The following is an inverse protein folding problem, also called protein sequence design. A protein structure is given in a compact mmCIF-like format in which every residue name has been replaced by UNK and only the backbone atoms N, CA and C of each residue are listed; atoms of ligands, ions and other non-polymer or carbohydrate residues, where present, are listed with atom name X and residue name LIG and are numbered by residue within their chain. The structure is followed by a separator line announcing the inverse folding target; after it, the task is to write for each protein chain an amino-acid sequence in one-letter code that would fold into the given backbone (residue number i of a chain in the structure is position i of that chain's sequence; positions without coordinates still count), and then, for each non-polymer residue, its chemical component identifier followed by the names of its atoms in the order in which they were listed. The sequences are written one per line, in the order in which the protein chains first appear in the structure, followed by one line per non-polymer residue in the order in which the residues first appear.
data_IF_453330414954
#
_entry.id   IF_453330414954
#
_cell.length_a   1.000
_cell.length_b   1.000
_cell.length_c   1.000
_cell.angle_alpha   90.00
_cell.angle_beta   90.00
_cell.angle_gamma   90.00
#
_symmetry.space_group_name_H-M   'P 1'
#
loop_
_entity.id
_entity.type
_entity.pdbx_description
1 polymer ?
#
# COMPACT_ATOMS: atom_id res chain seq x y z
N UNK A 1 7.95 -8.61 23.06
CA UNK A 1 8.17 -9.35 22.00
C UNK A 1 6.17 -9.51 21.27
N UNK A 2 5.63 -9.83 21.93
CA UNK A 2 3.93 -9.62 21.90
C UNK A 2 3.46 -7.89 21.39
N UNK A 3 4.30 -7.35 22.58
CA UNK A 3 3.30 -5.91 22.26
C UNK A 3 4.32 -5.00 21.25
N UNK A 4 5.91 -5.18 20.95
CA UNK A 4 6.39 -4.89 19.44
C UNK A 4 6.07 -4.87 18.33
N UNK A 5 5.16 -6.15 18.25
CA UNK A 5 4.24 -6.36 17.06
C UNK A 5 3.12 -5.80 16.99
N UNK A 6 2.40 -6.05 18.02
CA UNK A 6 1.16 -4.92 18.18
C UNK A 6 1.03 -3.57 17.68
N UNK A 7 2.04 -2.97 18.11
CA UNK A 7 3.01 -1.42 18.40
C UNK A 7 3.23 -1.13 16.67
N UNK A 8 3.70 -2.14 15.76
CA UNK A 8 4.32 -2.03 14.60
C UNK A 8 3.18 -2.35 13.57
N UNK A 9 1.67 -3.54 14.23
CA UNK A 9 0.67 -3.49 13.28
C UNK A 9 0.13 -1.87 13.40
N UNK A 10 0.03 -1.59 14.46
CA UNK A 10 -0.73 0.14 14.78
C UNK A 10 -0.08 1.09 13.93
N UNK A 11 1.11 0.74 14.07
CA UNK A 11 1.97 2.25 13.00
C UNK A 11 1.59 1.54 11.53
N UNK A 12 1.88 1.17 11.45
CA UNK A 12 1.68 0.46 9.81
C UNK A 12 -0.27 0.85 9.30
N UNK A 13 -0.84 0.34 10.26
CA UNK A 13 -2.26 0.77 10.36
C UNK A 13 -2.58 2.38 9.72
N UNK A 14 -2.55 3.06 10.93
CA UNK A 14 -1.85 4.50 10.89
C UNK A 14 -1.13 4.91 9.29
N UNK A 15 -0.28 4.33 9.13
CA UNK A 15 0.19 4.74 7.87
C UNK A 15 -0.44 4.43 6.42
N UNK A 16 -0.82 3.55 6.55
CA UNK A 16 -1.89 2.97 5.43
C UNK A 16 -3.54 4.46 5.50
N UNK A 17 -4.08 4.19 6.81
CA UNK A 17 -4.78 5.61 6.50
C UNK A 17 -4.36 6.94 6.38
N UNK A 18 -3.25 7.29 5.90
CA UNK A 18 -2.76 8.43 5.70
C UNK A 18 -2.18 8.10 4.21
N UNK A 19 -1.94 7.25 3.83
CA UNK A 19 -1.96 7.24 2.38
C UNK A 19 -3.56 7.54 2.09
N UNK A 20 -4.53 6.82 2.77
CA UNK A 20 -5.79 6.93 1.73
C UNK A 20 -6.41 8.11 2.04
N UNK A 21 -6.15 8.85 2.82
CA UNK A 21 -6.52 10.44 3.05
C UNK A 21 -6.07 11.06 2.15
N UNK A 22 -4.58 10.81 1.48
CA UNK A 22 -3.43 11.57 1.03
C UNK A 22 -4.52 11.06 -0.55
N UNK A 23 -4.63 9.99 -0.47
CA UNK A 23 -5.61 9.65 -1.80
C UNK A 23 -6.85 10.32 -2.03
N UNK A 24 -7.63 10.15 -0.81
CA UNK A 24 -9.11 11.01 -1.27
C UNK A 24 -8.60 12.32 -1.66
N UNK A 25 -8.16 13.06 -0.85
CA UNK A 25 -7.84 14.69 -1.56
C UNK A 25 -7.02 14.74 -2.81
N UNK A 26 -6.42 14.10 -3.18
CA UNK A 26 -6.10 14.00 -4.83
C UNK A 26 -7.24 13.49 -5.39
N UNK A 27 -8.19 12.42 -5.32
CA UNK A 27 -9.34 12.08 -6.10
C UNK A 27 -10.54 13.40 -6.05
N UNK A 28 -10.58 14.22 -4.63
CA UNK A 28 -11.58 15.10 -4.67
C UNK A 28 -11.29 16.26 -5.85
N UNK A 29 -9.74 16.05 -6.31
CA UNK A 29 -9.50 18.11 -7.22
C UNK A 29 -9.50 16.89 -8.50
N UNK A 30 -9.32 15.76 -8.74
CA UNK A 30 -9.54 14.75 -10.12
C UNK A 30 -10.95 14.62 -10.51
N UNK A 31 -11.44 14.14 -9.58
CA UNK A 31 -13.18 13.93 -9.81
C UNK A 31 -13.79 14.34 -10.83
N UNK A 32 -13.47 16.20 -11.34
CA UNK A 32 -14.61 16.86 -11.93
C UNK A 32 -13.82 16.75 -13.47
N UNK A 33 -12.79 16.09 -13.61
CA UNK A 33 -12.11 16.02 -14.68
C UNK A 33 -12.24 14.47 -15.03
N UNK A 34 -12.28 13.55 -14.33
CA UNK A 34 -12.56 11.68 -14.34
C UNK A 34 -13.73 11.46 -14.04
N UNK A 35 -14.53 11.99 -13.45
CA UNK A 35 -16.02 11.42 -13.41
C UNK A 35 -16.84 11.73 -14.04
N UNK A 36 -18.16 11.50 -13.51
CA UNK A 36 -19.68 11.17 -13.68
C UNK A 36 -20.50 12.45 -12.55
N UNK A 37 -20.90 13.42 -13.33
CA UNK A 37 -21.70 14.65 -12.97
C UNK A 37 -23.24 13.85 -12.35
N UNK A 38 -23.47 13.67 -11.12
CA UNK A 38 -24.70 13.03 -10.74
C UNK A 38 -25.79 13.69 -10.49
N UNK A 39 -27.34 13.70 -10.30
CA UNK A 39 -28.20 14.20 -10.53
C UNK A 39 -28.11 15.67 -9.57
N UNK A 40 -27.66 15.44 -8.37
CA UNK A 40 -27.17 16.24 -7.27
C UNK A 40 -25.76 16.83 -6.87
N UNK A 41 -25.55 16.91 -8.57
CA UNK A 41 -24.23 17.67 -8.73
C UNK A 41 -23.22 17.61 -8.41
N UNK A 42 -22.74 16.45 -7.42
CA UNK A 42 -21.28 15.95 -7.35
C UNK A 42 -21.27 14.96 -7.87
N UNK A 43 -19.86 15.21 -7.80
CA UNK A 43 -18.80 14.22 -9.13
C UNK A 43 -18.31 12.51 -8.42
N UNK A 44 -18.68 11.50 -9.22
CA UNK A 44 -18.12 10.14 -8.33
C UNK A 44 -17.78 9.85 -9.84
N UNK A 45 -16.55 8.70 -9.53
CA UNK A 45 -15.31 8.47 -10.34
C UNK A 45 -15.76 6.60 -9.84
N UNK A 46 -15.96 6.03 -11.06
CA UNK A 46 -15.63 4.35 -10.99
C UNK A 46 -15.54 3.64 -10.34
N UNK A 47 -15.40 3.10 -9.79
CA UNK A 47 -14.63 2.48 -8.44
C UNK A 47 -13.29 1.61 -9.33
N UNK A 48 -13.43 1.00 -10.56
CA UNK A 48 -12.55 0.28 -10.96
C UNK A 48 -11.66 1.47 -11.43
N UNK A 49 -11.76 2.40 -11.89
CA UNK A 49 -10.89 3.69 -12.25
C UNK A 49 -10.09 4.37 -10.83
N UNK A 50 -11.29 4.55 -9.51
CA UNK A 50 -10.57 4.88 -8.73
C UNK A 50 -9.35 4.13 -7.83
N UNK A 51 -9.84 2.69 -7.88
CA UNK A 51 -9.00 1.15 -7.49
C UNK A 51 -7.70 1.48 -8.83
N UNK A 52 -7.23 1.64 -9.44
CA UNK A 52 -6.41 1.57 -10.74
C UNK A 52 -5.43 3.31 -10.47
N UNK A 53 -6.41 4.50 -10.03
CA UNK A 53 -5.50 5.55 -9.73
C UNK A 53 -4.58 5.49 -8.49
N UNK A 54 -5.69 4.72 -7.60
CA UNK A 54 -4.86 4.42 -6.02
C UNK A 54 -3.29 3.38 -6.11
N UNK A 55 -3.99 2.43 -7.32
CA UNK A 55 -2.63 1.95 -7.29
C UNK A 55 -1.51 2.84 -8.16
N UNK A 56 -1.69 3.57 -8.76
CA UNK A 56 -0.83 4.31 -9.84
C UNK A 56 -0.02 5.18 -8.48
N UNK A 57 -0.85 6.11 -7.81
CA UNK A 57 -0.36 6.92 -6.91
C UNK A 57 0.75 6.55 -5.70
N UNK A 58 0.30 5.52 -5.69
CA UNK A 58 1.02 5.03 -4.40
C UNK A 58 2.45 3.55 -5.28
N UNK A 59 2.36 3.29 -6.17
CA UNK A 59 3.27 2.82 -6.91
C UNK A 59 4.42 4.25 -7.19
N UNK A 60 3.92 5.31 -7.71
CA UNK A 60 4.52 5.77 -8.22
C UNK A 60 5.55 6.43 -6.81
N UNK A 61 4.84 7.02 -5.93
CA UNK A 61 5.43 7.11 -4.68
C UNK A 61 6.42 6.09 -3.88
N UNK A 62 6.34 4.91 -4.50
CA UNK A 62 7.18 3.89 -3.95
C UNK A 62 8.60 3.74 -4.78
N UNK A 63 7.94 3.86 -6.01
CA UNK A 63 9.35 3.98 -7.07
C UNK A 63 9.89 5.40 -7.12
N UNK A 64 9.76 6.85 -6.45
CA UNK A 64 10.09 7.92 -7.39
C UNK A 64 10.94 8.48 -5.86
N UNK A 65 10.01 8.11 -4.91
CA UNK A 65 10.14 8.41 -3.32
C UNK A 65 11.32 7.02 -2.18
N UNK A 66 10.72 5.97 -2.90
CA UNK A 66 11.29 5.08 -2.03
C UNK A 66 10.36 4.60 -0.96
N UNK A 67 9.14 5.84 -0.75
CA UNK A 67 8.37 5.36 0.54
C UNK A 67 6.86 5.70 -0.09
N UNK A 68 6.10 5.60 0.81
CA UNK A 68 4.58 6.34 0.76
C UNK A 68 4.62 7.51 2.21
N UNK A 69 3.83 8.60 1.39
CA UNK A 69 3.60 9.57 2.98
C UNK A 69 3.33 9.01 3.93
N UNK A 70 2.89 8.08 3.69
CA UNK A 70 2.16 7.55 5.80
C UNK A 70 3.72 6.91 6.23
N UNK A 71 4.04 6.21 5.09
CA UNK A 71 5.27 5.32 5.67
C UNK A 71 6.72 6.40 5.97
N UNK A 72 6.66 7.92 5.42
CA UNK A 72 7.26 9.15 5.48
C UNK A 72 7.31 9.51 7.01
N UNK A 73 5.42 9.55 7.43
CA UNK A 73 5.40 10.42 8.76
C UNK A 73 5.69 9.18 10.16
N UNK A 74 5.40 7.64 9.65
CA UNK A 74 5.84 7.15 11.15
C UNK A 74 7.59 6.78 10.47
N UNK A 75 8.11 7.10 9.94
CA UNK A 75 9.86 6.69 9.46
C UNK A 75 9.56 5.26 9.24
N UNK A 76 8.52 4.84 8.65
CA UNK A 76 9.22 3.56 8.14
C UNK A 76 9.30 3.29 6.44
N UNK A 77 10.53 2.29 6.51
CA UNK A 77 11.42 2.34 5.57
C UNK A 77 11.19 0.85 4.79
N UNK A 78 11.29 1.13 3.42
CA UNK A 78 11.30 -0.14 2.64
C UNK A 78 12.99 -0.65 1.83
N UNK A 79 13.20 -1.65 2.58
CA UNK A 79 14.27 -2.55 2.66
C UNK A 79 14.14 -3.92 1.36
N UNK A 80 14.75 -4.00 0.66
CA UNK A 80 15.35 -5.40 -0.25
C UNK A 80 16.15 -6.17 1.02
N UNK A 81 15.91 -7.20 1.19
CA UNK A 81 15.97 -8.33 1.26
C UNK A 81 17.18 -8.54 0.94
N UNK A 82 18.35 -9.48 1.48
CA UNK A 82 19.88 -9.59 0.53
C UNK A 82 19.28 -10.85 -0.37
N UNK A 83 18.57 -11.67 0.29
CA UNK A 83 18.53 -13.13 -0.38
C UNK A 83 17.87 -12.86 -2.20
N UNK A 84 18.07 -14.04 -2.97
CA UNK A 84 17.80 -13.96 -4.47
C UNK A 84 16.40 -13.92 -4.08
N UNK A 85 15.50 -12.90 -4.61
CA UNK A 85 14.39 -13.00 -5.28
C UNK A 85 13.62 -14.12 -6.28
N UNK A 86 12.47 -14.92 -5.78
CA UNK A 86 12.85 -15.41 -7.46
C UNK A 86 12.33 -14.96 -8.72
N UNK A 87 11.74 -13.28 -8.43
CA UNK A 87 11.50 -11.97 -9.44
C UNK A 87 12.59 -11.61 -10.03
N UNK A 88 14.23 -12.29 -9.21
CA UNK A 88 15.61 -11.49 -9.17
C UNK A 88 15.88 -9.94 -8.53
N UNK A 89 17.07 -9.20 -9.20
CA UNK A 89 17.29 -8.24 -7.69
C UNK A 89 16.90 -6.98 -8.86
N UNK A 90 16.04 -6.43 -9.03
CA UNK A 90 15.64 -5.71 -10.19
C UNK A 90 14.21 -4.75 -9.06
N UNK A 91 14.15 -3.46 -8.50
CA UNK A 91 13.83 -3.62 -7.38
C UNK A 91 12.31 -3.03 -7.36
N UNK A 92 12.37 -2.56 -8.71
CA UNK A 92 11.14 -1.47 -9.27
C UNK A 92 10.36 -3.03 -9.58
N UNK A 93 10.22 -4.34 -10.19
CA UNK A 93 9.50 -5.29 -10.13
C UNK A 93 9.04 -5.69 -8.72
N UNK A 94 10.21 -5.64 -8.06
CA UNK A 94 9.86 -6.31 -6.52
C UNK A 94 8.69 -5.44 -5.83
N UNK A 95 8.70 -4.27 -6.36
CA UNK A 95 7.54 -2.85 -5.63
C UNK A 95 6.74 -3.11 -6.34
N UNK A 96 6.62 -3.55 -7.70
CA UNK A 96 5.10 -3.54 -8.67
C UNK A 96 4.63 -5.17 -8.09
N UNK A 97 4.88 -6.34 -8.06
CA UNK A 97 4.41 -6.77 -7.45
C UNK A 97 4.29 -7.06 -6.25
N UNK A 98 4.80 -6.55 -5.27
CA UNK A 98 4.36 -6.29 -4.03
C UNK A 98 3.02 -5.22 -3.33
N UNK A 99 2.83 -4.09 -4.56
CA UNK A 99 1.94 -3.89 -5.10
C UNK A 99 0.50 -4.25 -5.01
N UNK A 100 0.81 -5.33 -6.58
CA UNK A 100 -0.24 -6.35 -7.01
C UNK A 100 -0.81 -7.10 -5.52
N UNK A 101 -0.04 -7.13 -4.52
CA UNK A 101 -0.38 -8.29 -3.65
C UNK A 101 -1.32 -7.67 -2.59
N UNK A 102 -1.22 -6.19 -2.59
CA UNK A 102 -1.47 -5.10 -1.60
C UNK A 102 -3.10 -5.01 -2.03
N UNK A 103 -3.12 -5.04 -3.61
CA UNK A 103 -4.91 -5.10 -4.34
C UNK A 103 -5.14 -6.23 -3.46
N UNK A 104 -5.10 -7.22 -3.72
CA UNK A 104 -5.58 -8.44 -3.26
C UNK A 104 -5.68 -8.59 -1.37
N UNK A 105 -4.90 -8.08 -0.66
CA UNK A 105 -5.21 -7.45 0.35
C UNK A 105 -6.21 -7.00 1.03
N UNK A 106 -6.34 -6.07 -0.49
CA UNK A 106 -7.87 -4.68 0.05
C UNK A 106 -9.54 -5.99 -0.57
N UNK A 107 -9.29 -7.02 -1.54
CA UNK A 107 -10.34 -7.52 -1.86
C UNK A 107 -10.48 -8.80 -0.81
N UNK A 108 -9.41 -9.21 -0.93
CA UNK A 108 -9.80 -10.81 0.14
C UNK A 108 -10.18 -10.82 1.82
N UNK A 109 -10.03 -9.21 2.38
CA UNK A 109 -10.01 -8.85 3.68
C UNK A 109 -8.77 -8.18 4.40
N UNK A 110 -9.28 -7.38 4.87
CA UNK A 110 -7.92 -6.69 6.05
C UNK A 110 -7.83 -7.96 7.47
N UNK A 111 -8.39 -8.75 7.71
CA UNK A 111 -8.12 -9.69 8.68
C UNK A 111 -7.36 -11.11 8.04
N UNK A 112 -6.85 -11.24 6.80
CA UNK A 112 -5.97 -11.90 6.09
C UNK A 112 -4.67 -11.02 6.53
N UNK A 113 -5.11 -9.76 5.96
CA UNK A 113 -3.16 -9.41 6.57
C UNK A 113 -3.00 -8.98 7.68
N UNK A 114 -3.86 -8.61 8.51
CA UNK A 114 -3.16 -8.67 10.31
C UNK A 114 -2.72 -10.27 10.80
N UNK A 115 -3.19 -11.19 10.21
CA UNK A 115 -3.20 -12.58 10.74
C UNK A 115 -1.77 -13.27 9.99
N UNK A 116 -1.43 -12.84 8.74
CA UNK A 116 -0.41 -13.05 8.49
C UNK A 116 0.75 -12.07 9.12
N UNK A 117 1.11 -10.87 8.94
CA UNK A 117 1.76 -10.24 9.93
C UNK A 117 2.09 -10.89 11.26
N UNK A 118 0.98 -11.67 12.18
CA UNK A 118 0.99 -12.34 13.64
C UNK A 118 2.04 -13.59 13.12
N UNK A 119 1.54 -14.14 12.47
CA UNK A 119 2.41 -15.41 12.46
C UNK A 119 3.73 -15.13 11.65
N UNK A 120 4.22 -13.95 10.69
CA UNK A 120 5.22 -13.58 9.90
C UNK A 120 6.60 -13.53 11.11
N UNK A 121 7.64 -14.33 11.06
CA UNK A 121 8.84 -14.11 11.89
C UNK A 121 9.51 -12.51 11.58
N UNK A 122 9.07 -12.05 10.23
CA UNK A 122 9.65 -11.15 10.12
C UNK A 122 8.33 -9.71 10.06
N UNK A 123 7.38 -9.80 10.52
CA UNK A 123 6.33 -9.05 10.71
C UNK A 123 5.88 -8.33 9.15
N UNK A 124 6.23 -9.55 8.15
CA UNK A 124 5.75 -9.28 6.49
C UNK A 124 4.68 -9.50 6.32
N UNK A 125 3.81 -8.46 5.22
CA UNK A 125 1.99 -9.09 4.67
C UNK A 125 3.07 -10.45 3.53
N UNK A 126 1.58 -10.95 2.71
CA UNK A 126 2.23 -11.82 2.01
C UNK A 126 3.01 -11.13 0.62
N UNK A 127 2.59 -9.90 0.53
CA UNK A 127 3.38 -9.10 -0.94
C UNK A 127 4.67 -8.93 -0.71
N UNK A 128 4.68 -8.55 0.76
CA UNK A 128 6.63 -8.46 1.38
C UNK A 128 7.08 -9.96 0.84
N UNK A 129 6.57 -10.35 1.85
CA UNK A 129 6.80 -12.29 1.71
C UNK A 129 7.45 -12.45 0.49
N UNK A 130 6.60 -12.38 -0.93
CA UNK A 130 6.88 -13.05 -2.03
C UNK A 130 7.95 -11.88 -2.90
N UNK A 131 7.74 -10.77 -2.47
CA UNK A 131 8.54 -9.52 -3.24
C UNK A 131 10.04 -9.44 -2.77
N UNK A 132 10.52 -10.39 -1.46
CA UNK A 132 11.50 -10.15 -0.61
C UNK A 132 11.81 -9.10 -0.08
N UNK A 133 10.76 -8.39 0.91
CA UNK A 133 10.89 -7.00 0.64
C UNK A 133 10.68 -6.69 2.43
N UNK A 134 10.89 -5.60 3.13
CA UNK A 134 11.01 -5.32 4.67
C UNK A 134 10.34 -3.87 4.82
N UNK A 135 9.41 -3.76 5.19
CA UNK A 135 9.01 -2.78 5.88
C UNK A 135 9.29 -2.52 7.41
N UNK A 136 10.21 -1.54 7.49
CA UNK A 136 10.92 -1.17 8.93
C UNK A 136 10.63 0.38 9.16
#
# INVERSE_FOLDING_TARGET
MKEDKIKYIVIRGLSAVVDILFYATIMKFLSPYIGTKNADGNYYTNTAIGILFYYIIQLSQDIVFGKTLGKRLFKLGLYLEDEKSFFGTNRILRIIIRRLFDLLDIILCPFFFIGFILFSKKNQKVGDYISKMIVK
#
